data_IF_469144099795
#
_entry.id   IF_469144099795
#
_cell.length_a   1.000
_cell.length_b   1.000
_cell.length_c   1.000
_cell.angle_alpha   90.00
_cell.angle_beta   90.00
_cell.angle_gamma   90.00
#
_symmetry.space_group_name_H-M   'P 1'
#
loop_
_entity.id
_entity.type
_entity.pdbx_description
1 polymer ?
#
# COMPACT_ATOMS: atom_id res chain seq x y z
N UNK A 1 -10.58 -14.89 19.12
CA UNK A 1 -9.04 -15.66 18.97
C UNK A 1 -8.09 -14.38 19.07
N UNK A 2 -7.09 -14.96 20.27
CA UNK A 2 -6.11 -14.05 19.88
C UNK A 2 -4.70 -14.26 19.54
N UNK A 3 -4.87 -13.29 18.46
CA UNK A 3 -3.81 -13.01 17.25
C UNK A 3 -1.89 -13.04 18.08
N UNK A 4 -2.04 -14.31 18.13
CA UNK A 4 -0.13 -14.40 17.97
C UNK A 4 0.05 -13.64 17.29
N UNK A 5 0.91 -12.26 17.36
CA UNK A 5 1.56 -11.85 16.18
C UNK A 5 2.65 -12.55 16.27
N UNK A 6 3.17 -13.31 14.97
CA UNK A 6 4.74 -13.95 14.98
C UNK A 6 5.42 -13.01 14.68
N UNK A 7 6.91 -13.17 15.45
CA UNK A 7 7.55 -11.49 15.41
C UNK A 7 7.62 -11.30 13.98
N UNK A 8 7.74 -10.16 13.27
CA UNK A 8 7.98 -9.89 12.25
C UNK A 8 8.72 -10.12 11.60
N UNK A 9 8.55 -11.30 10.68
CA UNK A 9 9.10 -11.88 9.72
C UNK A 9 9.52 -10.99 8.49
N UNK A 10 10.84 -10.81 8.53
CA UNK A 10 11.49 -10.04 7.76
C UNK A 10 10.68 -10.41 6.48
N UNK A 11 9.95 -8.79 5.74
CA UNK A 11 9.49 -9.90 4.02
C UNK A 11 10.73 -9.98 3.29
N UNK A 12 10.42 -10.67 2.97
CA UNK A 12 11.01 -11.78 1.86
C UNK A 12 10.84 -10.72 0.80
N UNK A 13 10.58 -10.21 0.51
CA UNK A 13 10.69 -9.73 -0.80
C UNK A 13 10.53 -7.85 -1.13
N UNK A 14 11.58 -7.10 -1.32
CA UNK A 14 12.22 -5.90 -0.89
C UNK A 14 12.12 -5.14 -2.58
N UNK A 15 11.59 -3.93 -2.07
CA UNK A 15 12.22 -2.68 -3.32
C UNK A 15 13.39 -2.20 -2.61
N UNK A 16 14.44 -2.27 -3.94
CA UNK A 16 15.69 -1.76 -3.16
C UNK A 16 16.53 -0.48 -4.36
N UNK A 17 17.32 -0.01 -4.18
CA UNK A 17 17.72 1.09 -5.41
C UNK A 17 19.19 0.87 -5.46
N UNK A 18 19.58 0.34 -6.47
CA UNK A 18 21.06 0.28 -7.30
C UNK A 18 22.00 1.34 -7.78
N UNK A 19 22.93 1.38 -8.62
CA UNK A 19 23.05 1.96 -8.81
C UNK A 19 22.98 2.50 -10.54
N UNK A 20 22.63 1.00 -10.43
CA UNK A 20 21.94 1.39 -12.14
C UNK A 20 20.44 1.06 -11.95
N UNK A 21 19.79 1.18 -11.15
CA UNK A 21 18.10 1.58 -11.04
C UNK A 21 17.53 1.08 -9.88
N UNK A 22 16.23 1.29 -10.02
CA UNK A 22 15.45 0.36 -8.71
C UNK A 22 14.96 -1.11 -9.01
N UNK A 23 15.26 -1.73 -8.22
CA UNK A 23 14.51 -3.18 -8.31
C UNK A 23 14.26 -4.20 -7.13
N UNK A 24 13.70 -5.66 -7.71
CA UNK A 24 13.12 -6.04 -6.54
C UNK A 24 14.00 -7.18 -6.40
N UNK A 25 14.01 -7.48 -5.25
CA UNK A 25 15.13 -8.29 -4.55
C UNK A 25 14.62 -9.26 -3.72
N UNK A 26 14.52 -10.69 -4.05
CA UNK A 26 14.43 -11.90 -2.73
C UNK A 26 15.51 -12.03 -1.56
N UNK A 27 15.14 -11.92 -0.67
CA UNK A 27 15.98 -12.11 0.60
C UNK A 27 16.03 -14.11 0.31
N UNK A 28 17.52 -14.19 0.92
CA UNK A 28 17.52 -15.79 1.18
C UNK A 28 16.74 -16.14 2.44
N UNK A 29 16.15 -16.99 2.65
CA UNK A 29 15.17 -17.52 3.92
C UNK A 29 16.37 -18.37 4.58
N UNK A 30 17.50 -18.71 4.31
CA UNK A 30 18.13 -19.65 5.40
C UNK A 30 19.01 -18.87 6.33
N UNK A 31 19.29 -17.26 5.74
CA UNK A 31 20.07 -16.35 6.71
C UNK A 31 19.18 -16.29 8.29
N UNK A 32 20.30 -16.68 9.17
CA UNK A 32 19.77 -16.23 9.69
C UNK A 32 19.32 -15.25 10.85
N UNK A 33 18.77 -14.83 11.57
CA UNK A 33 18.53 -13.61 12.34
C UNK A 33 19.67 -12.51 12.73
N UNK A 34 20.39 -13.46 13.40
CA UNK A 34 22.10 -12.66 14.11
C UNK A 34 22.90 -12.47 12.84
N UNK A 35 22.95 -12.82 11.37
CA UNK A 35 23.52 -12.48 10.94
C UNK A 35 22.99 -11.12 10.23
N UNK A 36 21.37 -10.90 9.77
CA UNK A 36 21.23 -10.24 9.46
C UNK A 36 21.37 -8.39 10.61
N UNK A 37 21.36 -9.27 11.89
CA UNK A 37 21.75 -8.24 13.25
C UNK A 37 23.11 -7.24 12.68
N UNK A 38 23.88 -8.70 12.76
CA UNK A 38 25.59 -8.04 12.24
C UNK A 38 25.68 -6.94 11.47
N UNK A 39 25.18 -7.68 9.79
CA UNK A 39 25.02 -6.57 9.27
C UNK A 39 24.59 -5.20 9.08
N UNK A 40 22.85 -5.21 9.81
CA UNK A 40 22.72 -3.64 10.27
C UNK A 40 23.44 -3.10 11.24
N UNK A 41 23.99 -4.07 12.03
CA UNK A 41 25.33 -2.79 12.92
C UNK A 41 26.35 -2.79 12.24
N UNK A 42 26.92 -3.39 11.68
CA UNK A 42 28.06 -3.06 10.48
C UNK A 42 27.77 -1.97 9.41
N UNK A 43 26.31 -1.92 8.89
CA UNK A 43 26.10 -0.93 7.95
C UNK A 43 25.95 0.37 9.20
N UNK A 44 25.28 0.63 10.66
CA UNK A 44 25.51 1.31 10.95
C UNK A 44 26.93 1.98 11.65
N UNK A 45 27.94 1.14 11.76
CA UNK A 45 28.98 1.36 12.12
C UNK A 45 30.15 1.70 11.18
N UNK A 46 29.92 2.74 10.54
CA UNK A 46 31.04 2.90 9.27
C UNK A 46 31.84 3.91 9.91
N UNK A 47 32.99 3.91 9.57
CA UNK A 47 34.09 4.27 10.19
C UNK A 47 33.85 6.05 9.85
N UNK A 48 33.54 6.89 9.17
CA UNK A 48 33.24 8.22 9.23
C UNK A 48 31.95 8.74 9.70
N UNK A 49 31.16 7.53 10.60
CA UNK A 49 30.14 7.76 10.92
C UNK A 49 30.93 7.88 12.72
N UNK A 50 31.33 6.59 12.78
CA UNK A 50 32.06 6.52 14.46
C UNK A 50 32.82 7.42 14.73
N UNK A 51 34.39 8.33 13.35
CA UNK A 51 34.69 8.99 14.43
C UNK A 51 34.37 10.25 14.12
N UNK A 52 33.29 10.62 13.38
CA UNK A 52 32.21 11.96 13.78
C UNK A 52 31.78 11.80 15.14
N UNK A 53 31.59 10.57 15.37
CA UNK A 53 30.88 10.22 17.04
C UNK A 53 31.77 10.82 18.05
N UNK A 54 33.28 10.17 18.00
CA UNK A 54 34.16 10.43 18.81
C UNK A 54 34.66 11.44 18.82
N UNK A 55 34.81 12.12 17.50
CA UNK A 55 35.30 13.75 17.67
C UNK A 55 34.29 14.45 19.02
N UNK A 56 32.84 14.28 18.69
CA UNK A 56 31.76 14.94 19.10
C UNK A 56 32.32 14.68 20.72
N UNK A 57 32.86 13.17 20.84
CA UNK A 57 32.65 12.73 22.67
C UNK A 57 33.44 13.60 23.32
N UNK A 58 34.74 13.30 22.51
CA UNK A 58 36.12 14.44 22.59
C UNK A 58 36.54 16.10 23.10
N UNK A 59 35.11 16.50 22.24
CA UNK A 59 34.54 17.99 22.51
C UNK A 59 34.07 18.33 23.48
N UNK A 60 32.63 17.20 24.11
CA UNK A 60 32.11 17.29 25.07
C UNK A 60 32.71 17.01 26.41
N UNK A 61 33.54 16.05 26.32
CA UNK A 61 35.05 16.20 27.61
C UNK A 61 36.01 17.00 27.64
N UNK A 62 36.11 17.48 26.91
CA UNK A 62 37.15 18.39 26.62
C UNK A 62 36.34 19.97 27.31
N UNK A 63 35.19 20.40 26.64
CA UNK A 63 34.49 21.16 27.46
C UNK A 63 34.07 21.15 28.73
N UNK A 64 33.76 19.91 29.32
CA UNK A 64 33.55 19.47 30.47
C UNK A 64 35.06 19.81 31.72
N UNK A 65 36.12 19.35 30.80
CA UNK A 65 37.22 20.12 31.90
C UNK A 65 37.93 21.50 31.41
N UNK A 66 37.63 22.50 30.92
CA UNK A 66 37.56 23.40 30.47
C UNK A 66 37.17 24.60 31.31
N UNK A 67 36.22 24.10 32.32
CA UNK A 67 35.76 25.33 33.35
C UNK A 67 34.30 26.08 32.46
N UNK A 68 33.86 27.13 33.07
CA UNK A 68 32.51 27.58 32.93
C UNK A 68 32.85 28.74 31.88
N UNK A 69 32.06 29.13 30.51
CA UNK A 69 32.62 29.91 29.35
C UNK A 69 32.42 29.59 28.27
N UNK A 70 32.16 30.59 27.20
CA UNK A 70 30.82 30.80 26.08
C UNK A 70 32.35 29.78 25.21
N UNK A 71 33.01 29.45 24.94
CA UNK A 71 34.12 28.42 24.65
C UNK A 71 33.49 27.25 24.85
N UNK A 72 33.11 26.85 25.81
CA UNK A 72 32.97 25.74 26.51
C UNK A 72 31.63 25.11 26.39
N UNK A 73 30.86 26.21 26.16
CA UNK A 73 29.62 26.32 26.01
C UNK A 73 29.54 25.94 24.66
N UNK A 74 29.63 26.46 23.82
CA UNK A 74 29.98 26.48 21.95
C UNK A 74 31.01 24.55 21.98
N UNK A 75 31.81 24.44 22.48
CA UNK A 75 32.23 22.90 22.29
C UNK A 75 31.24 22.34 22.77
N UNK A 76 30.49 21.96 24.01
CA UNK A 76 29.37 21.21 24.64
C UNK A 76 28.51 20.87 23.49
N UNK A 77 28.11 21.85 22.82
CA UNK A 77 26.74 21.92 21.69
C UNK A 77 27.57 21.45 20.29
N UNK A 78 28.41 21.83 20.15
CA UNK A 78 29.37 21.47 18.95
C UNK A 78 29.65 19.43 19.30
N UNK A 79 29.65 19.00 20.16
CA UNK A 79 30.25 17.54 21.01
C UNK A 79 28.73 17.48 20.42
N UNK A 80 27.82 17.69 21.49
CA UNK A 80 26.37 17.13 21.12
C UNK A 80 25.89 16.82 20.16
N UNK A 81 25.78 17.92 19.15
CA UNK A 81 25.62 17.95 17.74
C UNK A 81 26.40 16.84 16.86
N UNK A 82 27.32 16.58 16.86
CA UNK A 82 28.08 15.99 15.83
C UNK A 82 27.96 14.18 16.94
N UNK A 83 27.40 13.98 18.15
CA UNK A 83 27.32 12.80 18.41
C UNK A 83 25.88 12.54 18.06
N UNK A 84 24.71 13.55 17.93
CA UNK A 84 23.61 13.18 17.26
C UNK A 84 23.57 13.15 15.99
N UNK A 85 23.82 14.00 15.32
CA UNK A 85 24.30 13.66 13.57
C UNK A 85 24.88 12.18 13.67
N UNK A 86 25.82 11.84 14.09
CA UNK A 86 26.77 10.69 13.87
C UNK A 86 25.49 8.80 14.36
N UNK A 87 24.58 9.51 15.21
CA UNK A 87 23.58 8.75 15.78
C UNK A 87 22.65 8.11 14.87
N UNK A 88 22.11 9.59 14.33
CA UNK A 88 21.43 9.77 13.35
C UNK A 88 21.67 9.12 11.87
N UNK A 89 22.66 9.61 11.89
CA UNK A 89 23.35 8.30 10.55
C UNK A 89 23.65 7.03 10.62
N UNK A 90 23.98 6.86 11.11
CA UNK A 90 24.49 5.44 11.89
C UNK A 90 22.38 4.79 11.59
N UNK A 91 22.08 5.52 12.80
CA UNK A 91 20.54 4.35 12.83
C UNK A 91 19.75 4.68 10.92
N UNK A 92 20.24 5.82 10.38
CA UNK A 92 19.86 6.08 8.76
C UNK A 92 20.54 4.92 7.95
N UNK A 93 21.75 4.56 7.64
CA UNK A 93 22.74 3.99 7.25
C UNK A 93 21.86 2.25 7.20
N UNK A 94 21.82 2.01 8.81
CA UNK A 94 21.23 0.84 9.32
C UNK A 94 20.10 0.54 9.14
N UNK A 95 18.99 1.05 8.85
CA UNK A 95 17.56 1.21 8.09
C UNK A 95 17.55 1.07 6.77
N UNK A 96 18.05 1.64 6.13
CA UNK A 96 18.36 1.33 4.40
C UNK A 96 19.05 0.56 3.75
N UNK A 97 19.62 -0.43 4.51
CA UNK A 97 21.12 -1.67 4.38
C UNK A 97 20.11 -2.65 3.60
N UNK A 98 19.09 -2.91 3.50
CA UNK A 98 18.06 -3.25 2.60
C UNK A 98 17.32 -2.67 1.65
N UNK A 99 17.67 -1.61 1.48
CA UNK A 99 16.98 -0.66 0.51
C UNK A 99 17.65 0.83 -0.44
N UNK A 100 18.28 0.70 0.00
CA UNK A 100 19.40 1.58 -0.85
C UNK A 100 20.87 0.65 -0.92
N UNK A 101 21.62 0.33 -2.13
CA UNK A 101 22.72 -0.11 -2.00
C UNK A 101 23.96 0.62 -3.23
N UNK A 102 23.05 1.93 -3.32
CA UNK A 102 23.69 3.08 -3.89
C UNK A 102 24.92 3.34 -2.95
N UNK A 103 26.49 3.37 -3.54
CA UNK A 103 27.86 3.47 -2.68
C UNK A 103 28.65 3.88 -3.67
N UNK A 104 29.58 4.73 -3.25
CA UNK A 104 29.88 5.72 -3.57
C UNK A 104 31.47 4.90 -4.27
N UNK A 105 32.13 5.14 -5.64
CA UNK A 105 32.88 4.73 -6.56
C UNK A 105 34.09 3.87 -5.94
N UNK A 106 33.99 3.92 -4.14
CA UNK A 106 35.26 3.43 -4.18
C UNK A 106 35.01 2.07 -2.81
N UNK A 107 33.34 2.11 -2.91
CA UNK A 107 32.69 1.10 -1.80
C UNK A 107 31.67 -0.13 -2.23
N UNK A 108 32.10 -0.60 -2.64
CA UNK A 108 31.12 -1.98 -3.39
C UNK A 108 30.23 -2.31 -2.11
N UNK A 109 29.17 -2.94 -2.73
CA UNK A 109 27.95 -3.17 -1.74
C UNK A 109 28.47 -4.30 -0.86
N UNK A 110 28.71 -4.41 0.17
CA UNK A 110 29.18 -5.84 0.95
C UNK A 110 28.05 -7.00 0.59
N UNK A 111 26.74 -6.51 1.00
CA UNK A 111 25.43 -7.56 0.56
C UNK A 111 25.77 -8.21 -0.65
N UNK A 112 25.85 -6.94 -1.97
CA UNK A 112 26.10 -7.42 -3.43
C UNK A 112 27.04 -7.99 -3.73
N UNK A 113 27.95 -8.29 -3.12
CA UNK A 113 29.97 -8.61 -3.74
C UNK A 113 29.04 -10.21 -4.01
N UNK A 114 28.63 -11.47 -3.25
CA UNK A 114 28.48 -12.43 -3.68
C UNK A 114 26.61 -12.90 -4.34
N UNK A 115 26.90 -13.03 -5.52
CA UNK A 115 25.05 -13.51 -5.73
C UNK A 115 24.66 -14.49 -5.34
N UNK A 116 23.76 -14.25 -4.36
CA UNK A 116 23.00 -15.66 -3.91
C UNK A 116 23.38 -15.37 -2.50
N UNK A 117 24.17 -14.89 -1.83
CA UNK A 117 24.46 -14.92 -0.41
C UNK A 117 22.93 -14.57 0.15
N UNK A 118 23.04 -13.38 0.00
CA UNK A 118 21.62 -12.20 0.91
C UNK A 118 20.85 -12.23 0.31
N UNK A 119 20.67 -12.03 -0.95
CA UNK A 119 19.73 -11.81 -2.30
C UNK A 119 19.70 -11.78 -3.31
N UNK A 120 18.71 -12.36 -3.85
CA UNK A 120 19.15 -12.00 -5.61
C UNK A 120 17.79 -11.26 -5.96
N UNK A 121 18.91 -10.47 -7.17
CA UNK A 121 17.76 -9.68 -8.02
C UNK A 121 17.22 -10.07 -9.08
N UNK A 122 15.90 -9.28 -9.55
CA UNK A 122 15.40 -9.83 -10.76
C UNK A 122 16.38 -9.74 -12.08
N UNK A 123 17.31 -8.45 -11.73
CA UNK A 123 18.06 -7.81 -12.87
C UNK A 123 19.49 -9.06 -12.99
N UNK A 124 20.11 -9.66 -11.69
CA UNK A 124 20.97 -10.88 -11.69
C UNK A 124 20.46 -11.81 -12.57
N UNK A 125 19.59 -12.15 -13.69
CA UNK A 125 18.97 -12.89 -14.28
C UNK A 125 18.71 -12.50 -15.70
N UNK A 126 18.86 -10.88 -16.12
CA UNK A 126 18.73 -10.37 -17.68
C UNK A 126 19.47 -11.07 -18.62
N UNK A 127 20.31 -11.15 -18.63
CA UNK A 127 21.16 -12.37 -19.56
C UNK A 127 20.65 -13.72 -19.58
N UNK A 128 20.00 -14.22 -19.20
CA UNK A 128 18.96 -16.00 -19.20
C UNK A 128 17.75 -15.80 -19.85
N UNK A 129 17.52 -14.35 -20.95
CA UNK A 129 16.83 -14.44 -22.15
C UNK A 129 15.36 -14.82 -21.17
N UNK A 130 14.99 -15.61 -21.98
CA UNK A 130 13.12 -15.69 -21.45
C UNK A 130 13.21 -16.38 -19.49
N UNK A 131 14.19 -16.77 -19.45
CA UNK A 131 14.35 -17.64 -18.05
C UNK A 131 14.25 -16.32 -17.02
N UNK A 132 14.75 -14.74 -17.25
CA UNK A 132 14.25 -13.68 -16.62
C UNK A 132 13.12 -13.39 -16.52
N UNK A 133 11.79 -13.77 -17.40
CA UNK A 133 10.51 -13.29 -16.89
C UNK A 133 10.32 -14.19 -15.99
N UNK A 134 10.31 -15.52 -16.24
CA UNK A 134 9.97 -16.43 -14.63
C UNK A 134 10.48 -16.25 -14.05
N UNK A 135 11.76 -15.60 -13.33
CA UNK A 135 12.68 -14.98 -12.43
C UNK A 135 11.46 -13.76 -11.70
N UNK A 136 11.66 -12.73 -12.03
CA UNK A 136 10.42 -11.55 -12.29
C UNK A 136 9.38 -12.20 -11.41
N UNK A 137 8.20 -13.32 -12.47
CA UNK A 137 7.40 -13.64 -12.04
C UNK A 137 7.25 -14.18 -10.71
N UNK A 138 7.91 -15.13 -10.26
CA UNK A 138 8.41 -15.76 -9.04
C UNK A 138 8.96 -14.82 -7.82
N UNK A 139 10.00 -13.86 -8.14
CA UNK A 139 10.00 -13.02 -6.84
C UNK A 139 8.44 -12.18 -6.59
N UNK A 140 7.58 -11.31 -8.07
CA UNK A 140 6.66 -10.57 -8.03
C UNK A 140 5.42 -11.62 -6.61
N UNK A 141 5.53 -13.23 -6.88
CA UNK A 141 4.65 -13.97 -6.69
C UNK A 141 4.83 -14.17 -5.24
N UNK A 142 6.09 -14.21 -4.96
CA UNK A 142 6.70 -14.45 -3.24
C UNK A 142 5.99 -13.26 -2.57
N UNK A 143 6.07 -12.09 -3.25
CA UNK A 143 6.10 -11.18 -2.90
C UNK A 143 4.64 -10.30 -2.64
N UNK A 144 3.77 -11.13 -3.08
CA UNK A 144 2.27 -11.21 -3.10
C UNK A 144 2.20 -11.89 -2.01
N UNK A 145 2.11 -13.31 -2.17
CA UNK A 145 1.61 -14.06 -1.29
C UNK A 145 2.19 -13.84 0.74
N UNK A 146 3.49 -12.95 0.70
CA UNK A 146 3.37 -12.60 2.04
C UNK A 146 3.30 -11.37 2.36
N UNK A 147 2.66 -10.61 1.62
CA UNK A 147 1.95 -9.14 1.62
C UNK A 147 0.28 -9.13 1.67
N UNK A 148 -0.49 -10.33 1.08
CA UNK A 148 -1.97 -10.54 1.23
C UNK A 148 -2.54 -10.57 2.02
N UNK A 149 -3.21 -9.53 2.73
CA UNK A 149 -4.03 -9.85 4.25
C UNK A 149 -4.71 -10.73 4.03
N UNK A 150 -4.89 -12.07 3.20
CA UNK A 150 -5.57 -13.23 3.53
C UNK A 150 -4.50 -14.32 3.70
N UNK A 151 -3.12 -13.78 3.79
CA UNK A 151 -2.21 -14.62 5.06
C UNK A 151 -2.63 -15.35 6.08
N UNK A 152 -3.14 -14.15 7.12
CA UNK A 152 -3.57 -14.41 8.29
C UNK A 152 -4.76 -15.82 7.98
N UNK A 153 -5.41 -16.36 7.21
CA UNK A 153 -6.46 -17.57 7.31
C UNK A 153 -5.61 -18.57 6.20
N UNK A 154 -4.15 -18.24 6.04
CA UNK A 154 -3.42 -19.32 5.27
C UNK A 154 -2.10 -20.27 6.40
N UNK A 155 -2.02 -21.16 6.50
CA UNK A 155 -1.04 -21.72 7.20
C UNK A 155 -0.23 -21.25 7.16
N UNK A 156 1.01 -20.55 8.57
CA UNK A 156 2.28 -19.72 8.15
C UNK A 156 3.46 -20.44 7.60
N UNK A 157 3.54 -22.23 7.58
CA UNK A 157 4.47 -22.53 6.75
C UNK A 157 4.85 -22.38 5.09
N UNK A 158 3.51 -22.27 4.36
CA UNK A 158 2.55 -22.42 3.45
C UNK A 158 3.71 -21.07 2.35
N UNK A 159 3.77 -19.92 2.85
CA UNK A 159 4.50 -18.91 2.27
C UNK A 159 6.14 -18.93 2.57
N UNK A 160 6.09 -19.46 3.24
CA UNK A 160 7.69 -19.74 3.37
C UNK A 160 8.00 -20.55 2.89
N UNK A 161 7.24 -21.80 2.49
CA UNK A 161 7.62 -23.08 1.84
C UNK A 161 7.63 -22.29 0.34
N UNK A 162 6.82 -21.43 -0.49
CA UNK A 162 6.43 -21.14 -1.50
C UNK A 162 8.14 -20.39 -1.42
N UNK A 163 8.34 -19.48 -0.61
CA UNK A 163 9.74 -18.39 -0.56
C UNK A 163 11.24 -19.66 -0.60
N UNK A 164 11.25 -20.59 0.11
CA UNK A 164 11.92 -21.31 0.25
C UNK A 164 12.31 -22.39 -1.63
N UNK A 165 11.11 -22.64 -1.81
CA UNK A 165 11.18 -23.39 -3.31
C UNK A 165 11.65 -22.36 -4.06
N UNK A 166 11.32 -21.31 -4.82
CA UNK A 166 11.38 -20.19 -5.05
C UNK A 166 12.96 -19.83 -4.97
N UNK A 167 13.47 -19.93 -3.94
CA UNK A 167 14.96 -19.02 -3.55
C UNK A 167 15.75 -20.75 -4.25
N UNK A 168 15.56 -21.76 -4.07
CA UNK A 168 15.95 -22.86 -4.40
C UNK A 168 15.99 -23.08 -5.97
N UNK A 169 14.90 -22.26 -6.67
CA UNK A 169 15.03 -22.65 -8.32
C UNK A 169 15.64 -21.50 -8.58
N UNK A 170 15.63 -20.56 -8.32
CA UNK A 170 16.96 -19.59 -8.58
C UNK A 170 18.31 -19.65 -8.11
N UNK A 171 18.73 -20.60 -6.88
CA UNK A 171 20.09 -21.06 -6.79
C UNK A 171 20.25 -22.27 -8.30
N UNK A 172 19.36 -22.98 -8.38
CA UNK A 172 19.47 -23.51 -9.32
C UNK A 172 19.64 -22.70 -10.69
N UNK A 173 18.91 -22.35 -11.29
CA UNK A 173 19.42 -21.23 -12.43
C UNK A 173 20.60 -20.66 -12.36
N UNK A 174 20.89 -19.85 -11.24
CA UNK A 174 22.05 -19.12 -11.77
C UNK A 174 23.40 -20.51 -11.54
N UNK A 175 23.60 -22.03 -11.01
CA UNK A 175 24.53 -22.63 -11.47
C UNK A 175 24.41 -22.97 -12.80
N UNK A 176 23.07 -22.86 -13.55
CA UNK A 176 23.13 -23.35 -14.92
C UNK A 176 23.92 -21.88 -15.79
N UNK A 177 24.05 -20.92 -14.96
CA UNK A 177 24.66 -20.35 -15.99
C UNK A 177 25.77 -20.28 -16.86
N UNK A 178 26.64 -20.91 -16.35
CA UNK A 178 28.12 -21.24 -17.38
C UNK A 178 27.69 -22.44 -18.26
N UNK A 179 26.48 -23.18 -17.94
CA UNK A 179 26.30 -24.14 -18.97
C UNK A 179 25.93 -23.78 -20.13
N UNK A 180 24.58 -22.62 -19.57
CA UNK A 180 24.01 -21.44 -20.54
C UNK A 180 24.91 -21.03 -21.40
N UNK A 181 25.84 -20.20 -20.95
CA UNK A 181 26.91 -19.63 -22.12
C UNK A 181 27.66 -20.31 -22.91
N UNK A 182 27.73 -21.63 -22.74
CA UNK A 182 28.60 -22.67 -23.04
C UNK A 182 27.73 -23.57 -24.34
N UNK A 183 26.47 -23.00 -24.25
CA UNK A 183 25.55 -23.71 -24.73
C UNK A 183 25.43 -22.66 -26.25
N UNK A 184 25.25 -21.49 -26.02
CA UNK A 184 25.34 -19.94 -26.44
C UNK A 184 26.86 -20.16 -27.45
N UNK A 185 28.19 -20.59 -26.80
CA UNK A 185 29.29 -20.56 -27.45
C UNK A 185 29.06 -22.20 -28.79
N UNK A 186 28.93 -22.74 -28.16
CA UNK A 186 28.72 -24.23 -28.98
C UNK A 186 27.62 -23.93 -30.00
N UNK A 187 26.76 -23.49 -29.72
CA UNK A 187 25.25 -22.83 -30.90
C UNK A 187 25.84 -21.78 -31.93
N UNK A 188 27.51 -21.32 -31.85
CA UNK A 188 27.93 -20.42 -32.60
C UNK A 188 28.25 -21.15 -33.96
N UNK A 189 29.08 -22.10 -33.36
CA UNK A 189 30.18 -22.79 -34.59
C UNK A 189 29.10 -25.08 -34.94
N UNK A 190 27.91 -24.84 -35.62
CA UNK A 190 27.24 -25.76 -35.39
C UNK A 190 27.92 -27.34 -36.75
N UNK A 191 28.82 -27.09 -36.84
CA UNK A 191 29.51 -27.50 -37.90
C UNK A 191 30.35 -28.39 -37.36
N UNK A 192 30.86 -27.79 -36.06
CA UNK A 192 32.07 -28.68 -35.55
C UNK A 192 31.64 -30.18 -35.26
N UNK A 193 33.09 -30.72 -34.57
CA UNK A 193 32.97 -32.49 -34.14
C UNK A 193 32.39 -32.20 -32.68
N UNK A 194 31.63 -31.13 -31.73
CA UNK A 194 31.13 -30.77 -30.73
C UNK A 194 29.88 -31.17 -31.00
N UNK A 195 29.11 -30.62 -32.12
CA UNK A 195 27.81 -30.84 -32.22
C UNK A 195 26.36 -31.66 -31.93
N UNK A 196 27.13 -32.84 -31.16
CA UNK A 196 26.13 -33.61 -30.06
C UNK A 196 26.29 -33.34 -28.76
N UNK A 197 27.58 -33.14 -28.22
CA UNK A 197 27.71 -32.42 -27.27
C UNK A 197 26.89 -30.86 -27.16
N UNK A 198 26.55 -30.09 -27.76
CA UNK A 198 25.56 -28.69 -27.95
C UNK A 198 24.53 -29.37 -27.54
N UNK A 199 24.12 -30.25 -28.91
CA UNK A 199 22.58 -31.09 -28.43
C UNK A 199 22.80 -31.26 -27.03
N UNK A 200 23.10 -32.01 -26.54
CA UNK A 200 22.87 -32.56 -24.75
C UNK A 200 22.61 -31.16 -24.41
N UNK A 201 23.97 -30.13 -23.73
CA UNK A 201 23.80 -29.46 -22.81
C UNK A 201 22.72 -27.94 -22.98
N UNK A 202 22.28 -28.13 -24.51
CA UNK A 202 20.77 -27.52 -25.15
C UNK A 202 19.94 -28.29 -24.27
N UNK A 203 19.84 -29.88 -24.68
CA UNK A 203 18.84 -30.34 -23.92
C UNK A 203 18.82 -30.97 -21.90
N UNK A 204 19.71 -30.55 -21.69
CA UNK A 204 19.85 -30.54 -20.26
C UNK A 204 19.34 -29.05 -19.68
N UNK A 205 19.53 -27.94 -20.17
CA UNK A 205 19.03 -26.50 -20.41
C UNK A 205 17.88 -26.28 -20.09
N UNK A 206 17.28 -26.96 -21.66
CA UNK A 206 15.45 -26.91 -21.71
C UNK A 206 15.13 -27.82 -20.31
N UNK A 207 15.44 -28.82 -19.87
CA UNK A 207 14.91 -29.78 -18.95
C UNK A 207 14.48 -28.87 -17.32
N UNK A 208 16.06 -28.12 -17.37
CA UNK A 208 15.74 -26.72 -16.43
C UNK A 208 14.90 -25.96 -16.41
N UNK A 209 14.81 -25.08 -17.66
CA UNK A 209 13.36 -24.17 -17.73
C UNK A 209 11.92 -24.59 -18.07
N UNK A 210 11.96 -26.31 -18.58
CA UNK A 210 10.56 -26.66 -18.06
C UNK A 210 10.03 -27.01 -16.50
N UNK A 211 11.57 -27.13 -15.62
CA UNK A 211 11.10 -27.30 -14.16
C UNK A 211 10.91 -26.00 -13.71
N UNK A 212 11.65 -24.76 -14.46
CA UNK A 212 11.48 -23.92 -14.16
C UNK A 212 10.07 -23.10 -14.61
N UNK A 213 9.39 -23.46 -15.31
CA UNK A 213 7.89 -22.93 -15.65
C UNK A 213 6.97 -23.97 -14.87
N UNK A 214 7.01 -25.43 -14.11
CA UNK A 214 6.52 -25.89 -13.43
C UNK A 214 6.35 -25.19 -11.98
N UNK A 215 7.39 -24.70 -11.55
CA UNK A 215 7.70 -23.56 -10.34
C UNK A 215 7.03 -22.45 -10.56
N UNK A 216 6.71 -21.84 -11.82
CA UNK A 216 6.15 -20.80 -12.13
C UNK A 216 4.59 -20.96 -11.93
N UNK A 217 3.86 -21.82 -12.68
CA UNK A 217 2.99 -22.50 -12.49
C UNK A 217 2.21 -22.68 -11.10
N UNK A 218 2.85 -23.67 -10.36
CA UNK A 218 2.64 -23.77 -9.12
C UNK A 218 2.41 -22.73 -8.44
N UNK A 219 3.35 -21.55 -8.45
CA UNK A 219 3.29 -19.92 -7.19
C UNK A 219 2.48 -19.44 -7.69
N UNK A 220 1.84 -19.26 -9.22
CA UNK A 220 1.31 -18.68 -9.84
C UNK A 220 -0.55 -19.27 -9.27
N UNK A 221 -0.66 -20.54 -9.36
CA UNK A 221 -1.72 -21.18 -8.68
C UNK A 221 -1.85 -20.65 -7.34
N UNK A 222 -0.87 -20.72 -6.35
CA UNK A 222 -1.01 -20.40 -4.85
C UNK A 222 -1.41 -18.69 -4.93
N UNK A 223 -1.30 -17.78 -5.55
CA UNK A 223 -1.61 -16.13 -5.66
C UNK A 223 -2.95 -16.36 -6.38
N UNK A 224 -3.13 -17.31 -7.40
CA UNK A 224 -4.67 -17.07 -7.67
C UNK A 224 -5.53 -17.65 -6.79
N UNK A 225 -5.33 -18.46 -5.64
CA UNK A 225 -6.20 -19.09 -4.88
C UNK A 225 -6.06 -17.86 -3.48
N UNK A 226 -4.99 -17.42 -3.38
CA UNK A 226 -4.88 -16.51 -2.48
C UNK A 226 -5.64 -15.28 -2.56
N UNK A 227 -5.69 -14.67 -4.18
CA UNK A 227 -6.83 -13.18 -4.39
C UNK A 227 -7.95 -14.02 -4.25
N UNK A 228 -8.36 -15.34 -4.73
CA UNK A 228 -10.08 -16.13 -5.01
C UNK A 228 -9.86 -15.64 -3.29
N UNK A 229 -9.17 -15.96 -2.20
CA UNK A 229 -9.77 -16.34 -0.76
C UNK A 229 -10.05 -14.51 -0.23
N UNK A 230 -9.58 -13.82 -0.27
CA UNK A 230 -9.33 -12.19 0.05
C UNK A 230 -10.66 -11.54 -1.26
N UNK A 231 -11.10 -12.05 -2.25
CA UNK A 231 -12.03 -11.63 -2.95
C UNK A 231 -13.46 -11.52 -2.08
N UNK A 232 -13.28 -13.46 -1.88
CA UNK A 232 -14.56 -13.82 -1.13
C UNK A 232 -14.58 -13.17 0.39
N UNK A 233 -13.97 -13.24 1.16
CA UNK A 233 -13.52 -12.09 2.44
C UNK A 233 -14.18 -10.97 1.72
N UNK A 234 -13.38 -10.21 1.39
CA UNK A 234 -14.49 -8.88 1.26
C UNK A 234 -15.69 -8.72 0.67
N UNK A 235 -16.13 -9.86 -0.13
CA UNK A 235 -17.80 -9.90 -0.31
C UNK A 235 -18.08 -9.59 1.42
N UNK A 236 -17.90 -10.79 2.31
CA UNK A 236 -18.83 -11.41 3.03
C UNK A 236 -18.64 -10.32 4.30
N UNK A 237 -17.68 -9.19 4.23
CA UNK A 237 -17.58 -8.24 4.66
C UNK A 237 -18.33 -7.26 4.28
N UNK A 238 -18.33 -6.85 2.79
CA UNK A 238 -19.34 -6.00 2.28
C UNK A 238 -20.63 -6.15 2.66
N UNK A 239 -21.32 -7.45 1.96
CA UNK A 239 -22.19 -7.92 2.65
C UNK A 239 -23.01 -8.10 4.40
N UNK A 240 -22.14 -7.86 5.63
CA UNK A 240 -22.42 -8.24 6.38
C UNK A 240 -22.19 -6.39 7.18
N UNK A 241 -21.65 -5.98 6.18
CA UNK A 241 -22.02 -3.84 6.77
C UNK A 241 -22.88 -3.96 5.83
N UNK A 242 -23.01 -4.13 4.85
CA UNK A 242 -24.61 -4.21 4.25
C UNK A 242 -25.97 -4.10 4.73
N UNK A 243 -25.98 -5.06 5.78
CA UNK A 243 -27.47 -5.86 5.81
C UNK A 243 -26.96 -5.09 7.34
N UNK A 244 -26.14 -4.74 8.16
CA UNK A 244 -26.04 -3.80 9.53
C UNK A 244 -26.14 -2.39 9.09
N UNK A 245 -25.88 -2.22 7.98
CA UNK A 245 -26.57 -0.50 7.26
C UNK A 245 -27.84 -0.52 7.23
N UNK A 246 -28.38 -1.50 6.51
CA UNK A 246 -29.87 -1.59 6.30
C UNK A 246 -30.63 -1.57 7.33
N UNK A 247 -30.16 -2.60 8.04
CA UNK A 247 -30.70 -2.76 9.27
C UNK A 247 -31.35 -1.49 10.15
N UNK A 248 -30.37 -0.83 10.07
CA UNK A 248 -29.90 0.66 11.04
C UNK A 248 -31.22 1.70 9.88
N UNK A 249 -30.83 1.73 8.90
CA UNK A 249 -31.99 2.39 7.58
C UNK A 249 -33.78 2.67 8.87
N UNK A 250 -34.06 3.74 9.05
CA UNK A 250 -35.28 4.39 9.30
C UNK A 250 -36.47 3.52 8.16
N UNK A 251 -37.38 2.80 9.20
CA UNK A 251 -38.54 2.11 8.70
C UNK A 251 -39.26 3.23 8.24
N UNK A 252 -40.12 2.25 6.56
CA UNK A 252 -41.27 3.30 5.93
C UNK A 252 -42.24 3.66 6.51
N UNK A 253 -42.56 2.98 7.94
CA UNK A 253 -43.88 3.33 8.49
C UNK A 253 -43.18 4.61 9.69
N UNK A 254 -41.87 4.51 9.77
CA UNK A 254 -41.43 5.91 10.64
C UNK A 254 -40.82 6.94 9.61
N UNK A 255 -40.46 7.05 8.41
CA UNK A 255 -40.78 8.05 7.57
C UNK A 255 -42.09 8.47 6.85
N UNK A 256 -42.98 7.54 7.18
CA UNK A 256 -44.19 8.22 7.02
C UNK A 256 -44.96 9.22 8.45
N UNK A 257 -44.47 8.68 9.40
CA UNK A 257 -45.23 9.02 10.41
C UNK A 257 -44.51 10.50 10.99
N UNK A 258 -43.17 10.54 9.92
CA UNK A 258 -42.50 11.74 10.16
C UNK A 258 -43.34 12.55 9.61
N UNK A 259 -43.67 12.08 8.06
CA UNK A 259 -44.40 13.08 6.69
C UNK A 259 -45.73 13.43 7.39
N UNK A 260 -46.40 12.66 8.08
CA UNK A 260 -47.68 12.60 8.53
C UNK A 260 -47.54 14.17 9.76
N UNK A 261 -46.87 13.86 10.89
CA UNK A 261 -46.55 14.50 11.27
C UNK A 261 -46.37 16.53 11.27
N UNK A 262 -45.33 16.53 9.87
CA UNK A 262 -45.32 17.07 9.39
C UNK A 262 -46.38 18.09 8.10
N UNK A 263 -47.39 17.08 8.06
CA UNK A 263 -48.26 18.21 7.53
C UNK A 263 -49.48 18.26 8.37
N UNK A 264 -49.54 17.24 9.88
CA UNK A 264 -50.63 17.97 11.27
C UNK A 264 -50.19 19.12 11.48
N UNK A 265 -48.12 19.74 11.33
CA UNK A 265 -47.95 21.06 11.99
C UNK A 265 -48.58 22.29 11.56
N UNK A 266 -48.97 22.59 10.12
CA UNK A 266 -49.58 23.71 9.87
C UNK A 266 -50.68 23.59 10.51
N UNK A 267 -51.32 22.71 10.75
CA UNK A 267 -52.94 22.79 11.40
C UNK A 267 -52.96 23.04 12.29
N UNK A 268 -52.25 22.39 13.59
CA UNK A 268 -51.84 22.26 14.64
C UNK A 268 -51.47 24.08 15.39
N UNK A 269 -50.26 24.17 14.31
CA UNK A 269 -49.91 25.94 14.58
C UNK A 269 -51.11 26.85 14.47
N UNK A 270 -51.98 26.39 13.18
CA UNK A 270 -52.60 27.49 12.82
C UNK A 270 -54.26 27.57 13.79
N UNK A 271 -54.38 26.11 14.24
CA UNK A 271 -55.07 26.15 15.77
C UNK A 271 -54.88 27.65 16.96
N UNK A 272 -53.28 27.09 17.54
CA UNK A 272 -53.31 27.72 18.46
C UNK A 272 -53.08 29.12 18.29
N UNK A 273 -52.52 29.70 17.21
CA UNK A 273 -52.44 30.90 16.65
C UNK A 273 -53.96 32.00 16.41
N UNK A 274 -54.68 30.93 16.03
CA UNK A 274 -56.42 31.38 16.46
C UNK A 274 -56.91 31.51 17.25
N UNK A 275 -56.31 30.72 18.41
CA UNK A 275 -57.23 30.36 19.71
C UNK A 275 -56.12 31.26 20.47
N UNK A 276 -54.99 31.83 20.37
CA UNK A 276 -54.36 33.12 20.87
C UNK A 276 -55.08 34.32 20.17
N UNK A 277 -55.29 34.59 19.10
CA UNK A 277 -56.10 35.68 18.68
C UNK A 277 -57.70 35.63 19.46
N UNK A 278 -58.03 34.66 19.69
CA UNK A 278 -59.47 34.76 20.24
C UNK A 278 -59.53 35.09 21.67
N UNK A 279 -58.22 35.04 22.49
CA UNK A 279 -58.27 35.19 23.78
C UNK A 279 -57.73 36.39 24.14
N UNK A 280 -56.83 37.14 22.87
CA UNK A 280 -56.14 38.34 23.47
C UNK A 280 -57.10 39.18 22.76
N UNK A 281 -58.71 38.92 21.78
CA UNK A 281 -58.93 39.89 20.67
C UNK A 281 -58.57 40.85 19.79
N UNK A 282 -57.37 40.08 19.31
CA UNK A 282 -56.51 40.70 18.40
C UNK A 282 -57.35 41.22 17.04
N UNK A 283 -58.40 40.96 16.89
CA UNK A 283 -59.13 41.07 15.24
C UNK A 283 -58.97 39.86 14.38
N UNK A 284 -59.48 39.84 13.81
CA UNK A 284 -59.50 38.66 12.66
C UNK A 284 -58.20 38.46 11.72
N UNK A 285 -57.60 37.94 11.36
CA UNK A 285 -56.41 38.15 10.51
C UNK A 285 -56.41 38.31 9.13
N UNK A 286 -55.67 38.47 8.15
CA UNK A 286 -56.30 38.91 7.12
C UNK A 286 -56.30 37.88 6.07
N UNK A 287 -56.26 36.83 6.20
CA UNK A 287 -56.51 35.81 5.39
C UNK A 287 -58.24 34.99 5.98
N UNK A 288 -58.79 35.86 7.04
CA UNK A 288 -59.97 35.63 7.44
C UNK A 288 -61.03 36.65 6.89
N UNK A 289 -60.49 37.68 6.43
CA UNK A 289 -61.42 38.88 5.91
C UNK A 289 -61.58 38.50 4.69
N UNK A 290 -62.65 39.21 4.24
CA UNK A 290 -63.32 39.02 2.79
C UNK A 290 -62.10 39.97 1.47
N UNK A 291 -61.95 39.14 0.46
CA UNK A 291 -61.04 39.80 -0.50
C UNK A 291 -61.38 41.16 -0.94
N UNK A 292 -62.67 41.66 -0.09
CA UNK A 292 -62.45 43.40 -0.72
C UNK A 292 -62.29 44.04 0.15
N UNK A 293 -61.54 43.97 1.50
CA UNK A 293 -61.56 44.04 2.70
C UNK A 293 -59.89 44.26 2.89
N UNK A 294 -58.86 42.91 2.02
CA UNK A 294 -57.31 43.20 1.88
C UNK A 294 -57.00 44.24 0.95
N UNK A 295 -57.46 44.86 0.81
CA UNK A 295 -56.83 46.28 -0.37
C UNK A 295 -56.84 47.56 0.74
N UNK A 296 -57.13 47.12 1.68
CA UNK A 296 -56.65 47.94 3.04
C UNK A 296 -55.61 47.73 3.64
N UNK A 297 -55.56 46.25 4.55
CA UNK A 297 -54.75 45.35 4.93
C UNK A 297 -53.35 45.71 3.97
N UNK A 298 -53.21 45.53 2.51
CA UNK A 298 -52.33 45.45 1.79
C UNK A 298 -51.40 47.41 1.68
N UNK A 299 -52.45 48.04 2.59
CA UNK A 299 -51.80 49.67 2.09
C UNK A 299 -51.00 49.71 3.89
N UNK A 300 -51.21 48.96 4.38
CA UNK A 300 -50.58 49.07 5.82
C UNK A 300 -49.54 48.10 6.28
N UNK A 301 -49.55 47.04 5.36
CA UNK A 301 -48.11 46.20 5.25
C UNK A 301 -46.99 47.17 4.54
N UNK A 302 -45.76 46.77 5.48
CA UNK A 302 -44.61 47.60 4.47
C UNK A 302 -43.92 47.13 3.30
N UNK A 303 -43.95 47.86 2.23
CA UNK A 303 -43.75 47.17 1.23
C UNK A 303 -42.39 46.20 0.67
N UNK A 304 -42.56 46.24 1.45
CA UNK A 304 -41.11 44.67 1.50
C UNK A 304 -41.60 43.38 1.54
N UNK A 305 -42.21 42.72 0.68
CA UNK A 305 -42.70 41.35 1.03
C UNK A 305 -42.85 41.44 -0.75
N UNK A 306 -42.56 42.14 -1.87
CA UNK A 306 -42.87 41.95 -2.86
C UNK A 306 -41.85 41.44 -3.45
N UNK A 307 -41.26 40.06 -3.20
CA UNK A 307 -39.99 39.26 -4.05
C UNK A 307 -40.04 37.84 -3.17
N UNK A 308 -40.65 36.80 -4.54
CA UNK A 308 -39.77 35.83 -4.10
C UNK A 308 -40.92 34.27 -3.91
N UNK A 309 -41.70 34.37 -5.19
CA UNK A 309 -42.57 33.18 -5.45
C UNK A 309 -42.88 33.55 -7.34
N UNK A 310 -42.25 32.72 -7.97
CA UNK A 310 -42.60 31.88 -9.18
C UNK A 310 -41.23 31.03 -9.52
N UNK A 311 -41.07 29.73 -9.79
CA UNK A 311 -41.75 29.41 -10.79
C UNK A 311 -42.22 27.99 -10.44
N UNK A 312 -43.40 27.46 -10.66
CA UNK A 312 -43.52 25.77 -10.53
C UNK A 312 -43.79 25.58 -11.92
N UNK A 313 -43.51 24.36 -12.65
CA UNK A 313 -44.15 23.63 -13.68
C UNK A 313 -43.30 24.00 -14.68
N UNK A 314 -42.77 23.14 -15.30
CA UNK A 314 -42.92 22.23 -16.79
C UNK A 314 -42.46 20.82 -16.34
N UNK A 315 -43.78 20.35 -17.00
CA UNK A 315 -43.19 18.75 -16.85
C UNK A 315 -44.81 18.23 -16.79
N UNK A 316 -44.61 18.03 -18.33
CA UNK A 316 -45.55 17.09 -18.63
C UNK A 316 -45.88 16.61 -20.22
N UNK A 317 -45.72 16.22 -21.15
CA UNK A 317 -46.37 14.91 -22.09
C UNK A 317 -44.68 14.53 -22.98
N UNK A 318 -45.22 12.69 -23.00
CA UNK A 318 -45.58 11.84 -23.05
C UNK A 318 -45.42 11.42 -24.48
N UNK A 319 -45.01 10.46 -24.89
CA UNK A 319 -45.36 9.47 -25.94
C UNK A 319 -44.31 8.79 -26.72
N UNK A 320 -43.87 7.83 -26.93
CA UNK A 320 -44.83 6.13 -27.01
C UNK A 320 -44.53 5.87 -28.23
N UNK A 321 -43.59 4.96 -28.42
CA UNK A 321 -43.96 3.95 -29.85
C UNK A 321 -43.60 4.15 -30.76
N UNK A 322 -42.35 3.34 -31.47
CA UNK A 322 -42.23 1.69 -31.80
C UNK A 322 -42.04 1.48 -33.00
N UNK A 323 -40.99 0.63 -33.36
CA UNK A 323 -40.78 -0.08 -34.91
C UNK A 323 -40.61 0.78 -36.07
N UNK A 324 -39.81 0.10 -36.93
CA UNK A 324 -39.48 -0.99 -37.64
C UNK A 324 -39.02 -0.98 -38.89
N UNK A 325 -37.92 -1.73 -39.50
CA UNK A 325 -37.54 -1.82 -41.03
C UNK A 325 -37.52 -0.88 -41.86
N UNK A 326 -36.08 -1.41 -42.31
CA UNK A 326 -35.74 -1.22 -43.75
C UNK A 326 -33.96 -0.76 -43.47
#
# INVERSE_FOLDING_TARGET
>A
MAHHNPPDAVMPVRAATFPDGPDSVLLNPDIPQARWRGERVRAGLRPRTVLTGLAGVALAVLAAASGSGFGAVFALGAGILAVGVSLFAGWYSAARMLTDHRHGPGSPCRLDRVRGEFFFRSRDFTDLGPASYAVRTLIAGVGELHRSPARTWIDPGVPREVHRVVWQALCCLDRTRAARVLVDELAADPDSVVGQLAVAARKAVLVMDDALDEVVQHVHGCVVLTRAWEAKLRHTELTTRTDHILAALPGHAEVRRLTEAAEALPQNVFAYITAARDITEAGAFPWEQPPSSWSRLLRILPRGLSRGTSSSRALARRGRSGEGQS
#
